data_IF_633937908909
#
_entry.id   IF_633937908909
#
_cell.length_a   1.000
_cell.length_b   1.000
_cell.length_c   1.000
_cell.angle_alpha   90.00
_cell.angle_beta   90.00
_cell.angle_gamma   90.00
#
_symmetry.space_group_name_H-M   'P 1'
#
loop_
_entity.id
_entity.type
_entity.pdbx_description
1 polymer ?
#
# COMPACT_ATOMS: atom_id res chain seq x y z
N UNK A 1 -50.08 -37.70 55.82
CA UNK A 1 -49.45 -36.81 56.87
C UNK A 1 -48.53 -35.59 56.27
N UNK A 2 -49.19 -34.30 56.01
CA UNK A 2 -48.69 -32.89 55.44
C UNK A 2 -47.74 -32.25 56.45
N UNK A 3 -46.85 -31.79 55.42
CA UNK A 3 -46.31 -30.72 56.30
C UNK A 3 -45.93 -29.79 54.98
N UNK A 4 -46.56 -28.63 54.33
CA UNK A 4 -46.64 -27.57 54.42
C UNK A 4 -45.32 -26.56 53.98
N UNK A 5 -45.34 -26.09 52.70
CA UNK A 5 -44.60 -24.73 52.24
C UNK A 5 -43.52 -24.49 52.78
N UNK A 6 -42.29 -23.66 52.08
CA UNK A 6 -42.19 -22.41 52.38
C UNK A 6 -41.48 -22.05 50.67
N UNK A 7 -41.92 -21.43 50.21
CA UNK A 7 -41.84 -20.15 48.68
C UNK A 7 -40.68 -19.66 48.87
N UNK A 8 -39.55 -19.59 48.89
CA UNK A 8 -38.85 -18.20 48.81
C UNK A 8 -38.14 -17.98 47.21
N UNK A 9 -38.41 -16.77 46.87
CA UNK A 9 -38.13 -16.33 45.20
C UNK A 9 -36.67 -15.49 45.37
N UNK A 10 -36.10 -16.31 44.60
CA UNK A 10 -34.98 -15.89 44.37
C UNK A 10 -34.48 -14.99 43.28
N UNK A 11 -34.28 -13.93 42.83
CA UNK A 11 -33.83 -13.59 41.59
C UNK A 11 -32.34 -13.31 41.64
N UNK A 12 -31.46 -13.86 41.09
CA UNK A 12 -30.19 -13.27 40.96
C UNK A 12 -29.47 -13.23 39.30
N UNK A 13 -29.62 -12.01 38.97
CA UNK A 13 -29.08 -11.69 37.70
C UNK A 13 -27.43 -12.02 37.51
N UNK A 14 -27.45 -11.95 36.51
CA UNK A 14 -26.18 -11.45 35.59
C UNK A 14 -25.04 -12.50 35.84
N UNK A 15 -24.43 -12.69 35.17
CA UNK A 15 -22.62 -12.38 34.59
C UNK A 15 -22.40 -13.27 33.31
N UNK A 16 -23.07 -13.47 32.31
CA UNK A 16 -23.04 -13.62 30.95
C UNK A 16 -21.62 -12.80 30.29
N UNK A 17 -20.48 -13.21 30.97
CA UNK A 17 -19.37 -12.98 30.07
C UNK A 17 -19.12 -13.67 28.68
N UNK A 18 -19.90 -13.40 27.71
CA UNK A 18 -19.18 -13.32 26.51
C UNK A 18 -17.86 -12.89 26.30
N UNK A 19 -16.46 -13.87 26.40
CA UNK A 19 -15.47 -13.43 26.18
C UNK A 19 -15.50 -13.54 24.62
N UNK A 20 -15.50 -12.10 24.16
CA UNK A 20 -15.26 -11.56 23.07
C UNK A 20 -14.26 -11.89 22.41
N UNK A 21 -13.33 -13.28 22.20
CA UNK A 21 -12.22 -13.17 21.40
C UNK A 21 -12.16 -12.01 20.39
N UNK A 22 -11.73 -10.85 20.61
CA UNK A 22 -11.11 -10.06 19.11
C UNK A 22 -9.97 -10.96 18.97
N UNK A 23 -10.69 -11.03 17.67
CA UNK A 23 -9.05 -11.66 16.73
C UNK A 23 -8.35 -10.87 16.73
N UNK A 24 -6.91 -10.65 16.85
CA UNK A 24 -6.21 -9.73 16.48
C UNK A 24 -6.38 -9.26 14.97
N UNK A 25 -6.58 -8.19 14.92
CA UNK A 25 -6.83 -7.95 13.31
C UNK A 25 -5.83 -7.87 12.68
N UNK A 26 -5.54 -8.33 11.72
CA UNK A 26 -4.22 -9.00 11.19
C UNK A 26 -3.89 -7.60 10.71
N UNK A 27 -2.98 -7.01 10.51
CA UNK A 27 -2.14 -6.32 10.66
C UNK A 27 -1.84 -6.40 8.81
N UNK A 28 -2.01 -5.45 7.89
CA UNK A 28 -1.88 -5.45 6.89
C UNK A 28 -1.01 -4.20 6.21
N UNK A 29 0.41 -4.83 5.68
CA UNK A 29 1.49 -4.44 4.55
C UNK A 29 0.74 -3.60 3.68
N UNK A 30 1.51 -2.24 3.78
CA UNK A 30 0.35 -1.22 3.25
C UNK A 30 -0.49 -0.15 3.72
N UNK A 31 -1.06 -0.70 5.15
CA UNK A 31 -1.96 -0.11 5.99
C UNK A 31 -1.49 1.60 5.98
N UNK A 32 -2.46 2.39 5.71
CA UNK A 32 -1.38 3.77 6.18
C UNK A 32 -2.10 4.21 7.66
N UNK A 33 -1.09 4.53 8.57
CA UNK A 33 -1.71 4.89 10.16
C UNK A 33 -1.22 6.88 10.25
N UNK A 34 -1.97 7.19 10.98
CA UNK A 34 -1.58 8.47 11.75
C UNK A 34 -0.58 8.74 12.96
N UNK A 35 0.64 9.43 13.36
CA UNK A 35 1.04 9.30 13.91
C UNK A 35 0.30 10.26 15.34
N UNK A 36 0.03 9.86 16.34
CA UNK A 36 -0.98 10.08 16.70
C UNK A 36 -0.19 10.84 18.47
N UNK A 37 0.98 10.73 18.66
CA UNK A 37 2.02 11.09 19.69
C UNK A 37 2.42 12.61 19.05
N UNK A 38 2.92 13.27 20.28
CA UNK A 38 3.40 14.49 19.76
C UNK A 38 4.86 15.01 19.07
N UNK A 39 5.38 13.60 19.51
CA UNK A 39 7.12 13.00 19.22
C UNK A 39 6.93 11.24 19.54
N UNK A 40 7.19 10.93 18.53
CA UNK A 40 6.94 9.29 18.29
C UNK A 40 8.23 8.95 17.63
N UNK A 41 8.92 7.71 18.52
CA UNK A 41 10.04 7.29 18.25
C UNK A 41 10.10 6.05 17.44
N UNK A 42 10.87 6.49 15.96
CA UNK A 42 10.84 5.16 15.37
C UNK A 42 12.48 4.52 15.56
N UNK A 43 11.90 3.10 16.01
CA UNK A 43 13.38 2.50 16.72
C UNK A 43 13.37 1.17 15.83
N UNK A 44 14.83 1.02 15.74
CA UNK A 44 15.58 -0.39 15.05
C UNK A 44 15.13 -1.64 15.00
N UNK A 45 14.21 -1.76 16.14
CA UNK A 45 13.56 -3.35 16.41
C UNK A 45 12.16 -3.19 16.93
N UNK A 46 11.50 -4.32 17.02
CA UNK A 46 10.13 -4.23 17.92
C UNK A 46 10.54 -4.33 19.23
N UNK A 47 11.24 -3.50 20.10
CA UNK A 47 11.16 -3.62 21.40
C UNK A 47 11.64 -1.62 21.88
N UNK A 48 10.90 -1.71 23.35
CA UNK A 48 11.77 -0.50 24.30
C UNK A 48 12.81 -0.17 24.34
N UNK A 49 13.89 -1.60 24.43
CA UNK A 49 15.35 -1.64 24.49
C UNK A 49 15.55 -1.37 23.42
N UNK A 50 15.45 -1.11 22.00
CA UNK A 50 15.65 -1.05 20.94
C UNK A 50 15.84 0.79 20.66
N UNK A 51 17.10 0.75 19.46
CA UNK A 51 17.96 2.08 19.29
C UNK A 51 17.25 3.38 18.39
N UNK A 52 16.83 3.99 19.14
CA UNK A 52 16.07 5.08 18.33
C UNK A 52 16.55 5.34 16.86
N UNK A 53 16.19 5.16 15.48
CA UNK A 53 16.68 5.80 14.47
C UNK A 53 16.19 6.90 13.94
N UNK A 54 14.67 7.78 14.21
CA UNK A 54 14.67 8.67 13.86
C UNK A 54 12.82 9.05 14.68
N UNK A 55 12.83 9.87 14.64
CA UNK A 55 11.53 10.33 14.63
C UNK A 55 10.19 11.25 14.46
N UNK A 56 8.62 10.84 14.55
CA UNK A 56 8.07 11.50 14.08
C UNK A 56 7.17 12.57 14.88
N UNK A 57 6.07 13.31 14.21
CA UNK A 57 5.89 13.72 15.07
C UNK A 57 4.04 14.04 14.62
N UNK A 58 3.14 13.94 15.54
CA UNK A 58 1.65 13.56 15.27
C UNK A 58 1.22 14.90 13.81
N UNK A 59 0.42 13.71 13.70
CA UNK A 59 -0.02 14.56 12.40
C UNK A 59 0.69 13.67 10.81
N UNK A 60 2.04 13.32 10.87
CA UNK A 60 2.61 12.29 10.18
C UNK A 60 2.38 11.13 9.93
N UNK A 61 2.16 10.94 8.43
CA UNK A 61 1.24 9.30 7.99
C UNK A 61 2.54 8.72 7.75
N UNK A 62 2.61 7.37 8.05
CA UNK A 62 3.21 6.54 8.29
C UNK A 62 2.57 5.00 7.53
N UNK A 63 3.55 4.39 6.85
CA UNK A 63 3.15 3.12 6.20
C UNK A 63 3.11 1.81 6.78
N UNK A 64 2.71 1.12 7.17
CA UNK A 64 2.72 -0.29 7.78
C UNK A 64 3.49 -1.17 6.51
N UNK A 65 4.41 -1.85 6.77
CA UNK A 65 5.72 -2.40 6.29
C UNK A 65 5.12 -3.89 6.70
N UNK A 66 4.95 -4.19 8.18
CA UNK A 66 4.97 -5.20 9.08
C UNK A 66 4.44 -5.21 10.23
N UNK A 67 3.90 -6.28 11.35
CA UNK A 67 3.60 -6.48 12.43
C UNK A 67 4.38 -7.12 13.02
N UNK A 68 4.97 -7.01 14.26
CA UNK A 68 5.39 -8.23 14.92
C UNK A 68 4.66 -7.77 16.66
N UNK A 69 3.74 -8.36 17.54
CA UNK A 69 3.31 -8.17 18.09
C UNK A 69 2.38 -6.99 18.42
N UNK A 70 2.98 -6.02 19.09
CA UNK A 70 2.14 -4.58 19.32
C UNK A 70 3.21 -3.78 18.53
N UNK A 71 4.35 -4.46 17.86
CA UNK A 71 5.04 -3.08 17.33
C UNK A 71 4.69 -3.09 15.59
N UNK A 72 4.91 -1.97 15.38
CA UNK A 72 4.37 -1.76 13.78
C UNK A 72 5.37 -1.35 13.02
N UNK A 73 6.21 -2.17 11.99
CA UNK A 73 7.40 -1.75 11.79
C UNK A 73 6.77 -0.93 10.38
N UNK A 74 7.18 0.08 10.22
CA UNK A 74 6.74 1.46 9.35
C UNK A 74 7.88 2.28 8.63
N UNK A 75 7.20 2.92 7.75
CA UNK A 75 8.01 3.71 6.83
C UNK A 75 7.44 5.18 7.09
N UNK A 76 8.33 6.54 7.15
CA UNK A 76 7.89 7.93 7.15
C UNK A 76 7.15 8.28 6.01
N UNK A 77 6.05 8.67 5.63
CA UNK A 77 5.71 9.11 4.48
C UNK A 77 6.77 10.66 4.22
N UNK A 78 7.04 11.31 5.30
CA UNK A 78 7.45 12.64 5.00
C UNK A 78 8.96 12.91 4.73
N UNK A 79 9.80 11.53 5.33
CA UNK A 79 10.95 11.14 5.49
C UNK A 79 11.63 10.14 4.61
N UNK A 80 10.86 8.93 4.74
CA UNK A 80 11.36 7.22 3.53
C UNK A 80 11.89 6.74 4.53
N UNK A 81 12.09 7.31 5.60
CA UNK A 81 12.88 6.29 6.70
C UNK A 81 12.24 5.00 7.52
N UNK A 82 12.88 4.20 7.66
CA UNK A 82 12.19 2.98 8.24
C UNK A 82 12.40 2.86 9.85
N UNK A 83 11.49 2.23 10.68
CA UNK A 83 11.56 1.93 11.98
C UNK A 83 10.56 0.91 12.22
N UNK A 84 10.44 1.03 13.52
CA UNK A 84 9.12 0.30 14.60
C UNK A 84 8.43 1.52 15.86
N UNK A 85 7.35 1.87 15.42
CA UNK A 85 6.32 2.10 16.08
C UNK A 85 5.61 1.09 17.23
N UNK A 86 5.06 1.69 18.52
CA UNK A 86 4.58 0.86 18.80
C UNK A 86 2.82 1.38 18.44
N UNK A 87 2.07 0.63 18.23
CA UNK A 87 0.70 0.33 17.53
C UNK A 87 -0.15 1.32 18.08
N UNK A 88 0.10 1.77 19.89
CA UNK A 88 -0.78 2.91 19.76
C UNK A 88 -0.14 4.26 20.22
N UNK A 89 0.51 4.00 19.41
CA UNK A 89 1.36 5.39 19.36
C UNK A 89 0.41 6.11 17.70
N UNK A 90 -0.14 5.34 16.96
CA UNK A 90 -0.42 5.37 15.62
C UNK A 90 -1.78 5.26 15.35
N UNK A 91 -2.80 6.03 14.68
CA UNK A 91 -4.29 5.36 14.43
C UNK A 91 -4.35 4.92 13.09
N UNK A 92 -4.92 4.02 12.65
CA UNK A 92 -5.09 3.45 11.58
C UNK A 92 -6.26 4.56 10.95
N UNK A 93 -5.99 5.24 9.47
CA UNK A 93 -6.83 5.80 8.97
C UNK A 93 -7.12 5.29 8.13
N UNK A 94 -6.81 4.26 7.00
CA UNK A 94 -7.31 3.40 5.92
C UNK A 94 -7.24 1.90 6.49
N UNK A 95 -8.12 1.59 6.47
CA UNK A 95 -8.21 -0.08 6.32
C UNK A 95 -7.67 -0.13 4.73
N UNK A 96 -6.70 -0.52 4.67
CA UNK A 96 -6.19 -1.61 3.50
C UNK A 96 -7.06 -2.64 2.89
N UNK A 97 -7.72 -2.75 1.75
CA UNK A 97 -8.27 -3.57 1.51
C UNK A 97 -7.81 -4.75 0.68
N UNK A 98 -6.23 -4.80 1.67
CA UNK A 98 -5.88 -5.60 1.25
C UNK A 98 -5.35 -6.89 1.88
N UNK A 99 -6.12 -6.63 3.02
CA UNK A 99 -6.60 -7.93 3.85
C UNK A 99 -7.50 -9.23 3.28
N UNK A 100 -8.14 -8.89 2.40
CA UNK A 100 -9.03 -9.85 1.22
C UNK A 100 -8.25 -9.56 -0.01
N UNK A 101 -7.26 -8.98 -0.23
CA UNK A 101 -6.61 -8.86 -1.46
C UNK A 101 -4.96 -9.74 -1.69
N UNK A 102 -4.59 -10.50 -0.73
CA UNK A 102 -3.52 -11.30 -1.62
C UNK A 102 -3.92 -11.75 -2.91
N UNK A 103 -4.98 -12.00 -3.13
CA UNK A 103 -5.20 -12.13 -4.84
C UNK A 103 -5.76 -11.08 -5.08
N UNK A 104 -5.96 -9.72 -5.01
CA UNK A 104 -6.33 -9.11 -6.26
C UNK A 104 -4.83 -8.09 -5.84
N UNK A 105 -3.79 -7.71 -5.38
CA UNK A 105 -2.48 -6.71 -5.09
C UNK A 105 -1.54 -7.40 -6.46
N UNK A 106 -1.90 -8.75 -6.94
CA UNK A 106 -1.18 -9.66 -7.93
C UNK A 106 -1.61 -9.06 -9.36
N UNK A 107 -3.35 -8.98 -8.82
CA UNK A 107 -3.70 -8.38 -10.26
C UNK A 107 -4.46 -7.36 -10.28
N UNK A 108 -3.17 -6.25 -10.55
CA UNK A 108 -3.23 -5.07 -11.26
C UNK A 108 -4.25 -4.96 -12.92
N UNK A 109 -3.28 -6.58 -12.83
CA UNK A 109 -3.88 -6.22 -14.81
C UNK A 109 -2.50 -6.56 -15.53
N UNK A 110 -1.39 -6.84 -14.65
CA UNK A 110 -0.12 -7.14 -15.28
C UNK A 110 0.28 -8.62 -15.53
N UNK A 111 -0.68 -9.71 -14.61
CA UNK A 111 -0.47 -10.96 -14.76
C UNK A 111 -0.95 -11.25 -16.25
N UNK A 112 -1.54 -11.40 -16.68
CA UNK A 112 -2.61 -10.78 -17.61
C UNK A 112 -1.47 -10.83 -19.25
N UNK A 113 0.06 -10.03 -18.79
CA UNK A 113 0.59 -9.79 -19.69
C UNK A 113 2.14 -10.68 -19.36
N UNK A 114 2.72 -10.99 -18.16
CA UNK A 114 3.56 -11.76 -17.93
C UNK A 114 3.80 -12.28 -16.66
N UNK A 115 3.49 -14.00 -16.16
CA UNK A 115 3.84 -14.37 -15.21
C UNK A 115 5.20 -13.39 -14.31
N UNK A 116 6.03 -13.71 -15.22
CA UNK A 116 7.56 -13.02 -14.36
C UNK A 116 7.96 -11.68 -14.01
N UNK A 117 6.99 -10.95 -15.27
CA UNK A 117 6.62 -9.63 -14.70
C UNK A 117 5.99 -9.56 -12.85
N UNK A 118 4.95 -10.21 -12.92
CA UNK A 118 4.43 -9.94 -11.78
C UNK A 118 5.33 -10.79 -10.47
N UNK A 119 6.13 -11.27 -11.00
CA UNK A 119 6.81 -11.79 -9.61
C UNK A 119 8.24 -10.88 -9.34
N UNK A 120 8.51 -10.19 -10.44
CA UNK A 120 9.34 -9.06 -10.02
C UNK A 120 8.86 -7.79 -9.46
N UNK A 121 7.62 -7.34 -10.19
CA UNK A 121 6.55 -6.46 -9.14
C UNK A 121 5.75 -6.82 -8.18
N UNK A 122 6.12 -7.99 -7.71
CA UNK A 122 5.58 -8.39 -6.32
C UNK A 122 7.19 -8.27 -4.93
N UNK A 123 8.35 -8.94 -5.78
CA UNK A 123 9.18 -8.33 -5.27
C UNK A 123 9.90 -7.24 -5.06
N UNK A 124 9.86 -6.11 -5.75
CA UNK A 124 9.67 -4.75 -5.77
C UNK A 124 8.91 -4.43 -4.72
N UNK A 125 7.65 -4.70 -4.98
CA UNK A 125 6.43 -4.07 -3.99
C UNK A 125 7.12 -4.64 -2.12
N UNK A 126 7.36 -5.82 -2.16
CA UNK A 126 7.32 -6.43 -1.21
C UNK A 126 8.91 -5.53 -0.18
N UNK A 127 9.61 -5.13 -1.12
CA UNK A 127 11.13 -4.17 -0.64
C UNK A 127 10.81 -3.16 -0.39
N UNK A 128 9.88 -2.68 -1.28
CA UNK A 128 9.06 -0.95 -0.70
C UNK A 128 8.13 -0.90 -0.22
N UNK A 129 7.76 -2.01 0.36
CA UNK A 129 6.12 -1.53 1.46
C UNK A 129 4.87 -1.13 0.75
N UNK A 130 5.01 -0.77 -0.53
CA UNK A 130 3.43 -0.67 -1.03
C UNK A 130 3.61 -0.55 -2.76
N UNK A 131 2.74 -0.49 -3.33
CA UNK A 131 2.18 -1.43 -4.12
C UNK A 131 2.72 -0.02 -5.37
N UNK A 132 3.58 -0.61 -6.88
CA UNK A 132 3.66 0.47 -8.18
C UNK A 132 2.09 1.03 -8.52
N UNK A 133 1.64 0.22 -8.60
CA UNK A 133 0.00 0.20 -10.09
C UNK A 133 -1.09 0.14 -8.65
N UNK A 134 -2.18 0.72 -9.35
CA UNK A 134 -3.38 0.92 -8.90
C UNK A 134 -4.00 0.12 -9.37
N UNK A 135 -4.05 -0.17 -11.22
CA UNK A 135 -4.59 -0.41 -11.97
C UNK A 135 -4.07 -0.78 -13.28
N UNK A 136 -3.85 -1.45 -14.51
CA UNK A 136 -3.23 -1.64 -15.46
C UNK A 136 -4.46 -1.59 -16.21
N UNK A 137 -4.71 -0.38 -17.29
CA UNK A 137 -5.11 -1.15 -18.57
C UNK A 137 -4.87 -1.17 -20.01
N UNK A 138 -5.26 -2.21 -20.33
CA UNK A 138 -5.04 -2.57 -22.07
C UNK A 138 -5.72 -2.08 -22.62
N UNK A 139 -5.10 -1.74 -24.10
CA UNK A 139 -6.16 -1.79 -25.24
C UNK A 139 -5.85 -2.66 -26.31
N UNK A 140 -6.23 -3.34 -27.40
CA UNK A 140 -6.27 -4.26 -28.59
C UNK A 140 -5.83 -3.16 -29.27
N UNK A 141 -5.46 -2.42 -29.34
CA UNK A 141 -4.78 -1.13 -30.39
C UNK A 141 -3.16 -1.02 -30.01
N UNK A 142 -2.62 -2.01 -28.94
CA UNK A 142 -1.35 -2.30 -28.56
C UNK A 142 -0.75 -0.83 -27.18
N UNK A 143 -1.82 -0.31 -27.17
CA UNK A 143 -1.74 0.80 -25.90
C UNK A 143 -1.96 0.43 -24.43
N UNK A 144 -1.16 0.28 -23.73
CA UNK A 144 -0.87 -0.01 -22.09
C UNK A 144 -0.83 1.18 -21.64
N UNK A 145 -1.75 1.49 -20.35
CA UNK A 145 -2.12 2.48 -19.53
C UNK A 145 -1.74 2.18 -18.22
N UNK A 146 -1.03 2.40 -17.37
CA UNK A 146 -0.72 2.16 -15.70
C UNK A 146 -0.78 2.80 -14.96
N UNK A 147 -2.00 2.78 -14.13
CA UNK A 147 -1.99 4.40 -13.01
C UNK A 147 -1.32 3.87 -11.79
N UNK A 148 -0.49 4.33 -11.44
CA UNK A 148 0.16 4.10 -10.55
C UNK A 148 -0.63 4.58 -8.85
N UNK A 149 0.04 4.11 -8.01
CA UNK A 149 -0.67 4.19 -6.87
C UNK A 149 -0.56 5.74 -6.22
N UNK A 150 -1.24 6.51 -5.53
CA UNK A 150 -0.76 7.89 -4.93
C UNK A 150 0.44 8.03 -4.02
N UNK A 151 0.80 6.78 -3.33
CA UNK A 151 2.17 6.55 -2.49
C UNK A 151 3.35 6.31 -3.38
N UNK A 152 3.50 5.60 -4.59
CA UNK A 152 4.38 5.46 -5.42
C UNK A 152 4.58 6.94 -5.89
N UNK A 153 3.36 7.37 -6.02
CA UNK A 153 3.35 8.95 -7.07
C UNK A 153 4.45 10.08 -6.02
N UNK A 154 3.56 9.73 -4.42
CA UNK A 154 4.42 10.98 -4.08
C UNK A 154 5.73 10.46 -3.56
N UNK A 155 6.43 9.21 -3.12
CA UNK A 155 7.34 9.13 -2.41
C UNK A 155 8.70 8.34 -3.78
N UNK A 156 8.45 8.54 -5.29
CA UNK A 156 9.16 8.12 -6.23
C UNK A 156 9.70 9.79 -6.89
N UNK A 157 11.19 9.99 -7.20
CA UNK A 157 11.66 11.17 -8.17
C UNK A 157 10.98 11.23 -9.38
N UNK A 158 10.88 12.58 -10.12
CA UNK A 158 10.88 12.34 -11.69
C UNK A 158 11.04 11.38 -12.25
N UNK A 159 12.86 11.43 -12.79
CA UNK A 159 13.37 10.71 -13.37
C UNK A 159 13.12 9.07 -12.90
N UNK A 160 12.45 8.92 -11.09
CA UNK A 160 12.55 7.18 -11.29
C UNK A 160 11.18 6.74 -12.16
N UNK A 161 10.28 7.85 -12.37
CA UNK A 161 9.01 8.00 -12.64
C UNK A 161 8.95 7.83 -14.50
N UNK A 162 10.09 8.75 -15.32
CA UNK A 162 10.53 8.25 -16.51
C UNK A 162 10.94 7.14 -16.66
N UNK A 163 12.09 6.56 -15.63
CA UNK A 163 12.81 5.15 -15.74
C UNK A 163 11.54 4.24 -16.00
N UNK A 164 10.85 4.11 -14.99
CA UNK A 164 9.55 3.38 -14.75
C UNK A 164 8.54 3.25 -15.74
N UNK A 165 8.40 4.58 -16.69
CA UNK A 165 7.41 4.48 -18.23
C UNK A 165 8.20 3.50 -19.25
N UNK A 166 10.00 4.38 -19.56
CA UNK A 166 10.47 3.50 -20.15
C UNK A 166 10.92 2.29 -20.67
N UNK A 167 10.47 1.49 -18.81
CA UNK A 167 11.23 0.02 -18.74
C UNK A 167 9.74 -0.67 -18.97
N UNK A 168 8.43 -0.05 -18.54
CA UNK A 168 7.10 -0.24 -19.49
C UNK A 168 7.26 -0.79 -20.81
N UNK A 169 7.14 0.61 -21.47
CA UNK A 169 7.57 0.65 -22.55
C UNK A 169 8.17 -0.56 -23.19
N UNK A 170 9.33 -0.51 -23.18
CA UNK A 170 10.35 -1.81 -23.59
C UNK A 170 9.82 -3.08 -23.27
N UNK A 171 9.26 -3.37 -22.45
CA UNK A 171 8.50 -4.70 -22.13
C UNK A 171 6.89 -4.56 -22.64
N UNK A 172 6.62 -4.13 -23.15
CA UNK A 172 5.06 -3.93 -23.73
C UNK A 172 5.55 -3.87 -24.78
N UNK A 173 6.53 -3.48 -25.71
CA UNK A 173 7.00 -3.67 -27.25
C UNK A 173 7.31 -5.17 -26.96
N UNK A 174 8.11 -5.64 -26.58
CA UNK A 174 8.79 -6.88 -26.44
C UNK A 174 7.97 -7.97 -26.30
N UNK A 175 6.33 -7.61 -25.48
CA UNK A 175 5.52 -8.02 -25.55
C UNK A 175 4.50 -8.27 -26.58
N UNK A 176 4.66 -6.96 -27.46
CA UNK A 176 4.13 -7.32 -28.92
C UNK A 176 4.41 -7.76 -29.88
N UNK A 177 5.98 -8.19 -29.57
CA UNK A 177 6.71 -8.91 -30.97
C UNK A 177 7.62 -7.61 -31.35
N UNK A 178 7.69 -6.68 -30.90
CA UNK A 178 8.05 -5.27 -31.38
C UNK A 178 7.29 -4.60 -32.34
N UNK A 179 6.14 -4.58 -32.02
CA UNK A 179 5.20 -4.09 -32.97
C UNK A 179 4.97 -2.37 -32.32
N UNK A 180 5.13 -1.33 -33.38
CA UNK A 180 4.83 0.08 -32.29
C UNK A 180 3.88 -0.11 -31.29
N UNK A 181 3.87 0.35 -29.85
CA UNK A 181 3.28 0.54 -29.11
C UNK A 181 3.09 1.92 -28.82
N UNK A 182 2.07 2.00 -27.24
CA UNK A 182 2.03 3.31 -26.38
C UNK A 182 1.92 2.54 -25.35
N UNK A 183 2.24 3.58 -24.47
CA UNK A 183 2.55 3.69 -23.18
C UNK A 183 2.07 4.90 -22.55
N UNK A 184 1.10 4.69 -21.34
CA UNK A 184 1.16 6.00 -20.38
C UNK A 184 1.28 5.42 -18.63
N UNK A 185 2.09 6.06 -18.01
CA UNK A 185 2.37 6.16 -16.87
C UNK A 185 1.41 7.58 -16.45
N UNK A 186 0.07 6.92 -15.72
CA UNK A 186 -1.13 7.93 -14.99
C UNK A 186 -2.29 8.07 -15.41
N UNK A 187 -3.21 8.42 -14.76
CA UNK A 187 -4.73 8.19 -14.91
C UNK A 187 -4.71 9.22 -16.50
N UNK A 188 -5.67 8.59 -16.72
CA UNK A 188 -6.41 9.60 -18.27
C UNK A 188 -6.63 10.99 -18.01
N UNK A 189 -6.31 11.97 -18.93
CA UNK A 189 -6.84 13.11 -18.59
C UNK A 189 -5.87 14.19 -17.34
N UNK A 190 -4.72 13.69 -17.14
CA UNK A 190 -3.83 14.36 -15.80
C UNK A 190 -2.55 13.95 -16.58
N UNK A 191 -1.30 15.28 -16.13
CA UNK A 191 -0.35 14.81 -16.19
C UNK A 191 0.56 13.50 -16.28
N UNK A 192 0.22 12.82 -17.10
CA UNK A 192 0.65 11.62 -17.64
C UNK A 192 1.89 11.66 -18.06
N UNK A 193 2.91 10.82 -18.06
CA UNK A 193 4.31 10.09 -18.53
C UNK A 193 3.68 9.27 -20.09
N UNK A 194 3.84 9.71 -21.16
CA UNK A 194 3.59 9.11 -22.04
C UNK A 194 4.93 8.68 -23.15
N UNK A 195 4.87 7.58 -23.97
CA UNK A 195 5.74 6.81 -24.57
C UNK A 195 4.73 6.63 -25.93
N UNK A 196 4.75 7.34 -27.38
CA UNK A 196 4.34 6.85 -28.33
C UNK A 196 4.93 6.32 -29.46
N UNK A 197 5.38 4.70 -29.78
CA UNK A 197 6.03 4.50 -31.14
C UNK A 197 5.29 4.29 -32.06
N UNK A 198 5.58 6.10 -32.91
CA UNK A 198 4.61 5.62 -34.30
C UNK A 198 6.20 4.89 -35.47
N UNK A 199 6.04 4.64 -36.49
CA UNK A 199 6.78 3.87 -37.47
C UNK A 199 8.23 4.75 -37.65
N UNK A 200 8.49 6.14 -36.97
CA UNK A 200 9.25 6.64 -36.63
C UNK A 200 10.47 6.72 -35.72
N UNK A 201 9.46 5.83 -34.91
CA UNK A 201 10.10 5.60 -33.28
C UNK A 201 9.58 6.07 -32.24
N UNK A 202 10.09 6.05 -30.54
CA UNK A 202 8.95 6.10 -29.91
C UNK A 202 9.52 8.31 -29.48
N UNK A 203 8.35 8.33 -28.98
CA UNK A 203 8.61 9.73 -28.57
C UNK A 203 7.91 10.04 -27.13
N UNK A 204 8.83 10.27 -26.63
CA UNK A 204 8.36 10.23 -25.18
C UNK A 204 8.04 12.20 -24.48
N UNK A 205 6.66 12.22 -24.40
CA UNK A 205 5.68 12.97 -23.77
C UNK A 205 5.63 12.77 -22.30
N UNK A 206 6.37 14.34 -21.89
CA UNK A 206 6.28 14.62 -20.37
C UNK A 206 4.93 15.56 -19.51
N UNK A 207 4.61 15.80 -18.66
CA UNK A 207 3.61 16.63 -18.53
C UNK A 207 4.29 18.03 -18.21
N UNK A 208 3.49 18.87 -18.98
CA UNK A 208 4.37 20.18 -18.68
C UNK A 208 3.79 20.82 -17.40
N UNK A 209 4.44 20.75 -16.22
CA UNK A 209 3.98 21.39 -15.47
C UNK A 209 3.73 23.00 -15.66
N UNK A 210 2.58 23.23 -15.41
CA UNK A 210 2.58 24.73 -15.41
C UNK A 210 3.10 25.31 -13.91
N UNK A 211 3.78 26.14 -13.93
CA UNK A 211 4.18 26.69 -13.27
C UNK A 211 3.28 27.08 -12.19
N UNK A 212 3.36 26.59 -10.91
CA UNK A 212 2.52 27.16 -9.52
C UNK A 212 3.19 28.45 -9.58
N UNK A 213 2.28 29.32 -9.36
CA UNK A 213 2.10 30.95 -9.47
C UNK A 213 1.68 31.36 -7.91
#
# INVERSE_FOLDING_TARGET
MSRMTKTILGTLAGLGVAAALALPAAAAPGDIHTVTGEKVNLRAAPSDNASVRSTVTRGDEVIELKQEGNWIGVRSMRTGEEGWVFGDLVKRQTPSTLGGASSAASDAGFGRISSGFDGLLAGINNQLGYRFAERVEQSGNGALRVIPTQEWLYNTSREAKIYAALALYEMWKNHNNGRPVSVALGSPGSSAIAIEDSGRGPELSLPVMGASK
#
